data_IF_494429070422
#
_entry.id   IF_494429070422
#
_cell.length_a   1.000
_cell.length_b   1.000
_cell.length_c   1.000
_cell.angle_alpha   90.00
_cell.angle_beta   90.00
_cell.angle_gamma   90.00
#
_symmetry.space_group_name_H-M   'P 1'
#
loop_
_entity.id
_entity.type
_entity.pdbx_description
1 polymer ?
#
# COMPACT_ATOMS: atom_id res chain seq x y z
N UNK A 1 -9.37 25.79 10.89
CA UNK A 1 -10.61 25.37 9.99
C UNK A 1 -10.34 23.89 10.00
N UNK A 2 -10.96 23.37 10.58
CA UNK A 2 -10.95 21.63 10.30
C UNK A 2 -11.48 21.20 9.32
N UNK A 3 -10.96 20.23 8.41
CA UNK A 3 -11.44 19.53 7.31
C UNK A 3 -12.14 18.33 7.76
N UNK A 4 -13.43 18.59 6.82
CA UNK A 4 -14.65 17.58 7.52
C UNK A 4 -14.10 15.88 7.15
N UNK A 5 -14.91 15.25 8.09
CA UNK A 5 -14.82 13.68 7.46
C UNK A 5 -15.02 13.69 6.56
N UNK A 6 -14.15 11.96 6.19
CA UNK A 6 -14.01 11.65 4.81
C UNK A 6 -15.57 11.44 4.56
N UNK A 7 -16.08 12.01 3.00
CA UNK A 7 -17.22 11.87 2.74
C UNK A 7 -17.27 10.64 1.55
N UNK A 8 -18.07 9.53 1.45
CA UNK A 8 -18.41 8.53 0.66
C UNK A 8 -18.04 9.39 -0.94
N UNK A 9 -16.50 8.92 -1.54
CA UNK A 9 -16.59 9.22 -2.79
C UNK A 9 -18.36 9.13 -3.73
N UNK A 10 -18.07 9.97 -4.91
CA UNK A 10 -19.31 9.66 -5.81
C UNK A 10 -18.47 8.46 -6.57
N UNK A 11 -19.88 8.02 -7.17
CA UNK A 11 -19.62 6.76 -7.94
C UNK A 11 -19.29 7.42 -9.40
N UNK A 12 -18.38 7.20 -9.97
CA UNK A 12 -17.95 7.79 -11.25
C UNK A 12 -18.23 7.03 -12.42
N UNK A 13 -19.00 8.15 -13.31
CA UNK A 13 -19.59 7.57 -14.25
C UNK A 13 -18.08 6.73 -15.06
N UNK A 14 -18.65 6.46 -15.83
CA UNK A 14 -17.29 5.29 -17.08
C UNK A 14 -16.45 5.97 -18.09
N UNK A 15 -16.51 8.05 -17.91
CA UNK A 15 -16.08 8.72 -18.71
C UNK A 15 -14.92 8.37 -18.32
N UNK A 16 -14.00 8.27 -19.45
CA UNK A 16 -12.24 8.18 -19.43
C UNK A 16 -12.08 9.38 -18.50
N UNK A 17 -10.84 8.91 -17.54
CA UNK A 17 -10.35 9.93 -16.84
C UNK A 17 -8.92 10.50 -18.02
N UNK A 18 -9.52 11.32 -17.79
CA UNK A 18 -7.95 12.53 -18.37
C UNK A 18 -7.04 11.83 -18.48
N UNK A 19 -6.32 11.53 -19.38
CA UNK A 19 -5.11 11.00 -18.92
C UNK A 19 -4.09 12.27 -18.49
N UNK A 20 -3.67 11.87 -17.20
CA UNK A 20 -2.75 12.83 -16.16
C UNK A 20 -1.41 12.53 -17.23
N UNK A 21 -0.41 13.35 -16.71
CA UNK A 21 0.87 13.40 -16.89
C UNK A 21 1.49 12.18 -16.30
N UNK A 22 2.24 11.04 -16.39
CA UNK A 22 3.24 10.11 -15.58
C UNK A 22 3.07 10.68 -14.12
N UNK A 23 4.03 12.18 -14.34
CA UNK A 23 4.28 12.89 -13.19
C UNK A 23 2.87 13.03 -11.94
N UNK A 24 1.93 13.41 -12.89
CA UNK A 24 0.56 13.98 -11.69
C UNK A 24 0.32 12.68 -11.32
N UNK A 25 0.18 11.17 -11.81
CA UNK A 25 -0.02 10.16 -11.43
C UNK A 25 0.82 9.43 -10.10
N UNK A 26 1.97 9.65 -10.37
CA UNK A 26 3.04 9.21 -9.17
C UNK A 26 2.65 10.13 -7.78
N UNK A 27 2.64 11.36 -7.86
CA UNK A 27 2.41 12.84 -6.91
C UNK A 27 1.06 11.85 -6.10
N UNK A 28 -0.30 11.91 -7.16
CA UNK A 28 -1.42 11.35 -6.78
C UNK A 28 -1.42 10.16 -5.67
N UNK A 29 -0.65 9.44 -6.37
CA UNK A 29 -0.45 7.75 -5.84
C UNK A 29 0.07 7.66 -4.36
N UNK A 30 1.55 8.80 -4.85
CA UNK A 30 1.85 9.04 -3.39
C UNK A 30 1.70 9.57 -2.40
N UNK A 31 0.44 11.00 -2.37
CA UNK A 31 -0.17 11.27 -1.92
C UNK A 31 -1.08 10.41 -0.76
N UNK A 32 -1.64 9.59 -2.06
CA UNK A 32 -3.05 8.54 -1.55
C UNK A 32 -2.08 7.27 -0.10
N UNK A 33 -0.97 6.90 -0.93
CA UNK A 33 0.02 5.73 0.42
C UNK A 33 -0.08 6.54 1.22
N UNK A 34 0.63 7.77 1.55
CA UNK A 34 1.30 8.34 2.44
C UNK A 34 -0.45 8.65 3.65
N UNK A 35 -1.62 9.38 2.96
CA UNK A 35 -2.48 9.23 3.83
C UNK A 35 -3.33 8.39 3.99
N UNK A 36 -2.84 6.99 3.55
CA UNK A 36 -3.45 5.80 4.15
C UNK A 36 -2.61 5.15 5.79
N UNK A 37 -1.17 5.76 5.24
CA UNK A 37 -0.39 5.58 6.86
C UNK A 37 -0.85 6.57 7.99
N UNK A 38 -1.33 7.46 7.29
CA UNK A 38 -1.48 8.46 8.21
C UNK A 38 -3.20 8.67 9.05
N UNK A 39 -3.57 9.13 10.55
CA UNK A 39 -4.44 9.31 11.02
C UNK A 39 -5.36 10.93 10.29
N UNK A 40 -3.85 11.65 10.25
CA UNK A 40 -4.14 13.00 9.01
C UNK A 40 -4.71 13.07 7.37
N UNK A 41 -5.53 13.81 7.31
CA UNK A 41 -5.85 14.05 6.07
C UNK A 41 -5.25 14.48 5.13
N UNK A 42 -4.29 14.82 5.58
CA UNK A 42 -3.22 15.80 4.52
C UNK A 42 -1.87 15.11 5.34
N UNK A 43 -1.01 16.06 4.02
CA UNK A 43 0.06 14.88 3.71
C UNK A 43 1.34 15.91 3.65
N UNK A 44 1.93 15.98 4.34
CA UNK A 44 3.46 16.89 4.59
C UNK A 44 3.75 16.94 3.27
N UNK A 45 4.85 18.02 2.56
CA UNK A 45 5.11 18.15 1.58
C UNK A 45 6.59 17.59 1.62
N UNK A 46 7.05 17.69 2.65
CA UNK A 46 8.92 16.83 2.78
C UNK A 46 8.25 15.45 3.10
N UNK A 47 7.18 14.73 3.76
CA UNK A 47 7.15 13.58 3.18
C UNK A 47 7.02 12.83 1.60
N UNK A 48 6.55 14.01 0.75
CA UNK A 48 5.99 13.52 -0.38
C UNK A 48 7.20 13.82 -0.94
N UNK A 49 8.46 14.60 -0.49
CA UNK A 49 9.63 14.54 -1.32
C UNK A 49 10.12 13.76 -1.08
N UNK A 50 10.11 12.60 0.24
CA UNK A 50 11.10 11.69 0.74
C UNK A 50 10.56 10.43 0.01
N UNK A 51 8.99 10.54 -0.13
CA UNK A 51 8.53 8.86 -0.97
C UNK A 51 9.16 9.35 -2.45
N UNK A 52 9.04 10.40 -3.15
CA UNK A 52 9.38 10.25 -4.25
C UNK A 52 10.94 10.34 -4.54
N UNK A 53 11.76 10.92 -3.37
CA UNK A 53 13.31 11.00 -3.74
C UNK A 53 13.79 11.81 -4.49
N UNK A 54 12.99 13.11 -4.04
CA UNK A 54 13.24 14.40 -4.87
C UNK A 54 12.94 15.48 -4.54
N UNK A 55 13.66 16.98 -4.77
CA UNK A 55 13.50 17.74 -3.76
C UNK A 55 12.42 18.58 -3.45
N UNK A 56 12.34 19.26 -2.30
CA UNK A 56 11.15 19.89 -1.57
C UNK A 56 10.56 20.92 -2.55
N UNK A 57 11.84 21.98 -3.07
CA UNK A 57 11.08 22.98 -4.30
C UNK A 57 10.41 22.16 -5.46
N UNK A 58 10.56 21.10 -5.83
CA UNK A 58 10.33 20.76 -7.53
C UNK A 58 8.96 19.83 -6.88
N UNK A 59 8.92 19.22 -5.75
CA UNK A 59 7.01 19.51 -5.06
C UNK A 59 6.27 20.08 -4.85
N UNK A 60 7.01 21.57 -3.73
CA UNK A 60 6.34 22.74 -4.18
C UNK A 60 5.35 23.25 -4.61
N UNK A 61 6.42 23.65 -6.24
CA UNK A 61 5.95 23.62 -7.77
C UNK A 61 4.76 22.30 -8.51
N UNK A 62 5.14 21.22 -8.26
CA UNK A 62 3.75 20.25 -8.22
C UNK A 62 2.84 20.61 -7.39
N UNK A 63 3.09 20.84 -6.70
CA UNK A 63 1.58 20.44 -5.82
C UNK A 63 0.68 21.61 -5.95
N UNK A 64 1.44 23.06 -6.46
CA UNK A 64 0.67 24.47 -6.72
C UNK A 64 -0.16 24.00 -8.10
N UNK A 65 0.35 23.28 -9.22
CA UNK A 65 -0.51 22.81 -10.17
C UNK A 65 -1.53 21.68 -9.91
N UNK A 66 -1.51 21.04 -9.24
CA UNK A 66 -2.11 19.81 -8.96
C UNK A 66 -3.69 20.85 -8.32
N UNK A 67 -3.18 21.44 -7.48
CA UNK A 67 -3.90 22.25 -6.47
C UNK A 67 -4.87 23.48 -7.80
N UNK A 68 -4.20 23.76 -8.72
CA UNK A 68 -4.28 24.77 -9.83
C UNK A 68 -5.75 23.86 -10.93
N UNK A 69 -5.65 22.78 -10.92
CA UNK A 69 -6.19 21.41 -11.86
C UNK A 69 -7.37 20.85 -10.50
N UNK A 70 -7.48 21.63 -9.62
CA UNK A 70 -8.43 20.87 -8.66
C UNK A 70 -8.46 19.52 -8.58
N UNK A 71 -7.08 19.23 -8.62
CA UNK A 71 -7.14 17.45 -8.37
C UNK A 71 -6.53 17.20 -6.57
N UNK A 72 -5.84 18.30 -5.79
CA UNK A 72 -5.74 18.31 -4.39
C UNK A 72 -6.14 19.23 -3.75
N UNK A 73 -5.70 19.74 -2.68
CA UNK A 73 -6.55 20.75 -1.80
C UNK A 73 -5.05 20.75 -1.42
N UNK A 74 -4.33 22.07 -1.43
CA UNK A 74 -2.98 22.11 -0.65
C UNK A 74 -3.06 23.99 -0.17
N UNK A 75 -2.52 23.89 0.81
CA UNK A 75 -1.77 25.08 1.54
C UNK A 75 -0.71 25.09 2.42
N UNK A 76 0.23 26.10 1.98
CA UNK A 76 1.46 25.95 3.01
C UNK A 76 1.66 26.01 4.19
N UNK A 77 2.16 25.11 5.02
CA UNK A 77 2.57 24.74 6.13
C UNK A 77 1.42 23.61 6.36
N UNK A 78 0.22 23.63 5.49
CA UNK A 78 -1.35 22.41 5.96
C UNK A 78 -0.68 21.29 5.19
N UNK A 79 -0.02 21.15 4.39
CA UNK A 79 0.22 19.93 3.51
C UNK A 79 -1.06 20.06 2.33
N UNK A 80 -0.96 18.41 1.75
CA UNK A 80 -1.76 18.30 0.94
C UNK A 80 -2.57 17.04 0.54
N UNK A 81 -3.97 17.36 0.33
CA UNK A 81 -5.14 15.83 0.51
C UNK A 81 -5.53 16.13 -0.89
N UNK A 82 -6.07 14.74 -1.43
CA UNK A 82 -6.56 14.71 -2.66
C UNK A 82 -7.97 15.22 -2.83
N UNK A 83 -8.47 15.72 -3.71
CA UNK A 83 -9.72 16.27 -3.99
C UNK A 83 -10.55 14.64 -4.42
N UNK A 84 -11.85 14.69 -4.42
CA UNK A 84 -12.34 13.40 -5.13
C UNK A 84 -11.90 13.49 -6.52
N UNK A 85 -11.87 14.08 -7.22
CA UNK A 85 -10.77 13.99 -8.29
C UNK A 85 -9.75 13.52 -8.68
N UNK A 86 -8.59 14.03 -7.86
CA UNK A 86 -7.57 13.14 -7.61
C UNK A 86 -7.63 11.89 -7.03
N UNK A 87 -8.36 11.46 -6.00
CA UNK A 87 -8.86 10.26 -5.70
C UNK A 87 -9.19 9.24 -6.79
N UNK A 88 -9.90 9.86 -7.47
CA UNK A 88 -10.77 8.78 -8.65
C UNK A 88 -9.14 8.05 -9.17
N UNK A 89 -8.17 9.61 -9.95
CA UNK A 89 -6.92 8.93 -10.34
C UNK A 89 -6.05 8.13 -9.52
N UNK A 90 -5.68 8.56 -8.27
CA UNK A 90 -4.70 7.34 -7.64
C UNK A 90 -5.54 6.19 -7.58
N UNK A 91 -6.74 6.06 -7.14
CA UNK A 91 -6.85 4.25 -7.16
C UNK A 91 -6.91 3.81 -8.02
N UNK A 92 -6.94 4.36 -9.66
CA UNK A 92 -7.04 4.00 -10.49
C UNK A 92 -5.64 3.40 -10.58
N UNK A 93 -4.72 4.52 -10.63
CA UNK A 93 -2.88 4.13 -10.57
C UNK A 93 -3.02 2.90 -9.29
N UNK A 94 -3.40 2.60 -7.97
CA UNK A 94 -2.96 1.99 -6.96
C UNK A 94 -3.83 0.45 -7.33
N UNK A 95 -4.61 0.68 -8.19
CA UNK A 95 -5.57 -0.49 -9.00
C UNK A 95 -4.75 -1.33 -10.03
N UNK A 96 -4.28 -0.17 -10.76
CA UNK A 96 -2.93 -0.73 -12.31
C UNK A 96 -1.89 -1.72 -11.54
N UNK A 97 -1.40 -0.94 -10.42
CA UNK A 97 -0.24 -1.51 -9.88
C UNK A 97 -0.85 -3.00 -9.50
N UNK A 98 -1.20 -3.00 -7.86
CA UNK A 98 -1.53 -4.48 -7.66
C UNK A 98 -2.19 -5.30 -8.29
N UNK A 99 -3.00 -4.71 -9.85
CA UNK A 99 -3.13 -5.95 -10.55
C UNK A 99 -2.03 -6.27 -11.35
N UNK A 100 -0.93 -5.68 -11.88
CA UNK A 100 0.32 -5.94 -12.37
C UNK A 100 1.30 -6.73 -11.46
N UNK A 101 1.29 -6.41 -10.32
CA UNK A 101 1.74 -7.02 -9.67
C UNK A 101 1.24 -8.67 -9.47
N UNK A 102 0.26 -8.26 -9.05
CA UNK A 102 -0.75 -9.94 -8.89
C UNK A 102 -0.05 -10.59 -10.25
N UNK A 103 -0.12 -9.84 -11.46
CA UNK A 103 0.02 -10.89 -12.56
C UNK A 103 1.59 -11.29 -12.88
N UNK A 104 2.36 -10.55 -12.79
CA UNK A 104 3.43 -10.64 -12.60
C UNK A 104 4.22 -11.66 -11.71
N UNK A 105 3.67 -11.61 -10.42
CA UNK A 105 4.08 -13.10 -9.52
C UNK A 105 3.16 -13.91 -9.82
N UNK A 106 2.06 -14.20 -10.28
CA UNK A 106 1.51 -15.32 -10.46
C UNK A 106 2.00 -16.17 -11.35
N UNK A 107 1.63 -15.66 -13.11
CA UNK A 107 1.71 -15.88 -13.79
C UNK A 107 3.05 -16.01 -14.41
N UNK A 108 4.12 -14.86 -14.15
CA UNK A 108 5.28 -15.03 -14.66
C UNK A 108 6.05 -15.10 -13.75
N UNK A 109 6.03 -15.76 -12.39
CA UNK A 109 6.95 -15.39 -11.01
C UNK A 109 7.96 -14.62 -10.37
N UNK A 110 7.74 -13.64 -10.76
CA UNK A 110 8.53 -12.68 -10.79
C UNK A 110 8.73 -12.84 -9.02
N UNK A 111 10.03 -12.90 -8.51
CA UNK A 111 9.89 -12.87 -6.97
C UNK A 111 9.71 -11.68 -6.43
N UNK A 112 8.65 -11.70 -5.25
CA UNK A 112 7.59 -10.86 -4.48
C UNK A 112 8.68 -9.92 -4.23
N UNK A 113 9.91 -9.65 -4.08
CA UNK A 113 10.63 -8.27 -3.37
C UNK A 113 10.74 -7.53 -4.39
N UNK A 114 10.97 -8.01 -6.03
CA UNK A 114 11.07 -7.60 -7.01
C UNK A 114 10.42 -6.80 -8.01
N UNK A 115 8.77 -7.06 -7.35
CA UNK A 115 7.85 -7.11 -8.38
C UNK A 115 7.30 -5.82 -8.09
N UNK A 116 7.51 -5.08 -6.91
CA UNK A 116 7.58 -3.61 -6.98
C UNK A 116 7.78 -2.86 -8.32
N UNK A 117 9.02 -2.51 -8.33
CA UNK A 117 9.94 -2.34 -9.54
C UNK A 117 9.28 -2.49 -11.09
N UNK A 118 8.89 -3.87 -11.19
CA UNK A 118 8.63 -3.27 -12.80
C UNK A 118 6.91 -2.96 -12.89
N UNK A 119 6.14 -3.14 -11.49
CA UNK A 119 4.77 -2.99 -11.82
C UNK A 119 4.96 -1.34 -11.79
N UNK A 120 5.43 -0.52 -11.27
CA UNK A 120 5.90 1.24 -11.28
C UNK A 120 6.20 1.14 -12.73
N UNK A 121 6.91 0.36 -13.29
CA UNK A 121 7.77 1.02 -14.84
C UNK A 121 5.69 0.61 -15.72
N UNK A 122 5.12 -0.51 -15.68
CA UNK A 122 4.37 -0.67 -16.29
C UNK A 122 2.61 -0.04 -15.81
N UNK A 123 2.76 0.70 -15.06
CA UNK A 123 1.02 1.12 -14.71
C UNK A 123 1.07 2.10 -16.04
N UNK A 124 1.69 2.71 -16.00
CA UNK A 124 1.33 3.80 -16.92
C UNK A 124 1.45 3.65 -18.74
N UNK A 125 1.67 2.19 -18.98
CA UNK A 125 1.79 1.69 -20.08
C UNK A 125 0.53 1.32 -20.28
N UNK A 126 -0.46 0.43 -19.15
CA UNK A 126 -1.22 -0.57 -19.24
C UNK A 126 -2.76 0.31 -19.45
N UNK A 127 -3.97 0.11 -20.52
CA UNK A 127 -4.38 1.11 -20.44
C UNK A 127 -5.66 0.39 -19.19
N UNK A 128 -6.57 1.40 -19.07
CA UNK A 128 -7.55 0.50 -17.44
C UNK A 128 -8.13 -0.45 -17.96
N UNK A 129 -8.47 -0.38 -20.13
CA UNK A 129 -9.33 -1.85 -20.23
C UNK A 129 -8.61 -3.09 -20.45
N UNK A 130 -6.41 -3.37 -20.51
CA UNK A 130 -6.23 -4.03 -20.35
C UNK A 130 -6.08 -4.54 -18.47
N UNK A 131 -5.98 -3.57 -18.37
CA UNK A 131 -6.20 -3.78 -16.59
C UNK A 131 -7.52 -4.78 -16.32
N UNK A 132 -8.62 -4.10 -16.31
CA UNK A 132 -9.77 -5.12 -16.42
C UNK A 132 -9.41 -5.98 -16.98
N UNK A 133 -9.25 -6.76 -17.90
CA UNK A 133 -8.57 -8.04 -18.96
C UNK A 133 -7.78 -8.63 -18.06
N UNK A 134 -6.69 -8.40 -17.30
CA UNK A 134 -6.02 -8.89 -16.36
C UNK A 134 -6.26 -9.32 -15.01
N UNK A 135 -7.05 -8.46 -14.67
CA UNK A 135 -7.83 -8.68 -13.26
C UNK A 135 -8.97 -10.25 -13.43
N UNK A 136 -9.51 -10.20 -14.66
CA UNK A 136 -10.65 -11.23 -15.06
C UNK A 136 -9.81 -12.12 -15.19
N UNK A 137 -8.55 -12.44 -15.89
CA UNK A 137 -7.39 -13.31 -16.34
C UNK A 137 -6.93 -13.95 -15.05
N UNK A 138 -6.82 -13.06 -14.22
CA UNK A 138 -6.32 -13.48 -12.41
C UNK A 138 -7.60 -14.43 -11.86
N UNK A 139 -8.94 -14.40 -12.27
CA UNK A 139 -10.11 -14.52 -11.27
C UNK A 139 -10.30 -13.57 -10.41
N UNK A 140 -10.27 -12.45 -10.57
CA UNK A 140 -10.61 -11.31 -9.55
C UNK A 140 -10.33 -11.15 -8.44
N UNK A 141 -8.65 -11.14 -8.10
CA UNK A 141 -8.45 -11.39 -6.81
C UNK A 141 -8.77 -10.16 -5.77
N UNK A 142 -9.41 -10.12 -5.29
CA UNK A 142 -9.61 -9.30 -3.64
C UNK A 142 -8.26 -8.58 -3.31
N UNK A 143 -6.77 -8.95 -3.37
CA UNK A 143 -5.80 -9.29 -2.84
C UNK A 143 -4.64 -8.94 -3.80
N UNK A 144 -3.80 -8.03 -3.84
CA UNK A 144 -2.42 -8.25 -4.37
C UNK A 144 -1.50 -9.07 -3.47
N UNK A 145 -0.22 -9.88 -4.15
CA UNK A 145 0.81 -10.83 -3.52
C UNK A 145 1.55 -10.09 -2.60
N UNK A 146 0.90 -9.30 -2.10
CA UNK A 146 1.61 -8.39 -0.58
C UNK A 146 0.54 -8.26 0.26
N UNK A 147 -0.84 -9.06 0.14
CA UNK A 147 -2.12 -8.87 0.95
C UNK A 147 -2.67 -7.35 0.78
N UNK A 148 -2.29 -6.17 0.04
CA UNK A 148 -2.80 -5.08 -0.16
C UNK A 148 -4.10 -5.01 -0.86
N UNK A 149 -5.63 -4.49 -0.24
CA UNK A 149 -7.02 -4.65 -1.31
C UNK A 149 -6.77 -4.13 -2.61
N UNK A 150 -7.13 -4.78 -3.79
CA UNK A 150 -6.95 -4.34 -5.52
C UNK A 150 -8.56 -3.17 -5.00
N UNK A 151 -8.48 -2.05 -5.13
CA UNK A 151 -9.25 -0.87 -5.45
C UNK A 151 -10.31 -1.57 -6.46
N UNK A 152 -11.73 -2.01 -6.22
CA UNK A 152 -12.82 -2.20 -7.36
C UNK A 152 -13.23 -0.78 -7.69
N UNK A 153 -13.89 -0.28 -8.73
CA UNK A 153 -13.89 0.83 -9.93
C UNK A 153 -15.60 1.63 -9.04
N UNK A 154 -16.38 0.99 -8.37
CA UNK A 154 -17.23 1.38 -7.91
C UNK A 154 -17.73 0.48 -6.09
N UNK A 155 -16.42 0.47 -5.51
CA UNK A 155 -16.68 0.05 -4.10
C UNK A 155 -16.21 0.92 -3.36
N UNK A 156 -16.75 1.41 -2.44
CA UNK A 156 -16.24 1.79 -0.86
C UNK A 156 -14.97 1.18 -0.36
N UNK A 157 -13.79 1.73 0.04
CA UNK A 157 -12.33 1.10 0.86
C UNK A 157 -12.71 0.43 1.42
N UNK A 158 -12.08 -1.06 1.17
CA UNK A 158 -12.64 -2.21 2.43
C UNK A 158 -11.82 -1.60 3.57
N UNK A 159 -13.07 -2.19 4.66
CA UNK A 159 -12.60 -1.44 5.71
C UNK A 159 -11.54 -2.11 6.32
N UNK A 160 -11.09 -1.54 6.93
CA UNK A 160 -9.42 -2.00 7.32
C UNK A 160 -10.24 -2.84 8.41
N UNK A 161 -9.97 -4.16 8.18
CA UNK A 161 -10.47 -5.67 9.50
C UNK A 161 -9.15 -4.95 10.38
N UNK A 162 -10.02 -5.70 11.55
CA UNK A 162 -9.05 -5.42 12.92
C UNK A 162 -7.58 -6.18 12.66
N UNK A 163 -6.78 -5.45 12.02
CA UNK A 163 -5.15 -5.95 11.59
C UNK A 163 -4.57 -5.65 13.08
N UNK A 164 -3.47 -6.47 13.22
CA UNK A 164 -2.18 -6.06 14.64
C UNK A 164 -0.89 -6.38 13.88
N UNK A 165 -0.40 -5.47 14.18
CA UNK A 165 0.98 -5.92 13.95
C UNK A 165 1.36 -6.74 14.59
N UNK A 166 2.51 -7.33 13.78
CA UNK A 166 3.44 -8.57 14.15
C UNK A 166 3.60 -7.99 15.76
N UNK A 167 4.50 -7.14 15.77
CA UNK A 167 5.39 -6.85 17.03
C UNK A 167 4.44 -6.08 18.03
N UNK A 168 3.04 -6.53 17.99
CA UNK A 168 1.95 -5.93 19.21
C UNK A 168 0.97 -7.49 19.35
N UNK A 169 1.34 -8.53 19.02
CA UNK A 169 0.89 -9.80 19.16
C UNK A 169 1.55 -10.03 20.66
N UNK A 170 0.42 -10.54 21.75
CA UNK A 170 1.16 -11.66 22.99
C UNK A 170 1.94 -12.37 22.95
N UNK A 171 3.04 -12.46 23.54
CA UNK A 171 3.86 -13.60 23.76
C UNK A 171 3.04 -14.85 23.59
N UNK A 172 3.76 -15.68 22.66
CA UNK A 172 2.66 -17.18 22.62
C UNK A 172 1.28 -17.15 22.09
N UNK A 173 1.17 -15.70 21.37
CA UNK A 173 -0.03 -15.63 20.81
C UNK A 173 0.18 -15.89 18.97
N UNK A 174 -0.86 -16.33 18.50
CA UNK A 174 -0.94 -17.14 16.98
C UNK A 174 -1.61 -16.25 16.15
N UNK A 175 -1.53 -15.77 15.08
CA UNK A 175 -2.02 -15.16 13.71
C UNK A 175 -1.53 -14.86 12.55
N UNK A 176 -2.52 -15.51 11.41
CA UNK A 176 -2.63 -15.05 9.93
C UNK A 176 -2.00 -13.73 10.00
N UNK A 177 -0.64 -13.96 9.14
CA UNK A 177 -0.16 -12.85 8.10
C UNK A 177 -0.74 -12.72 7.23
N UNK A 178 -1.61 -11.07 7.18
CA UNK A 178 -2.10 -10.46 6.05
C UNK A 178 -2.15 -9.83 4.58
N UNK A 179 -0.88 -8.71 5.75
CA UNK A 179 -0.50 -7.91 4.80
C UNK A 179 1.35 -7.86 5.18
N UNK A 180 1.86 -7.64 4.14
CA UNK A 180 3.03 -6.84 4.42
C UNK A 180 3.11 -5.49 3.97
N UNK A 181 3.52 -4.55 5.20
CA UNK A 181 3.61 -3.09 4.30
C UNK A 181 5.55 -2.48 4.28
N UNK A 182 6.22 -3.42 3.87
CA UNK A 182 7.28 -3.12 3.66
C UNK A 182 7.31 -2.36 2.26
N UNK A 183 8.00 -1.78 1.98
CA UNK A 183 8.32 -0.39 1.10
C UNK A 183 9.60 -0.53 0.58
N UNK A 184 10.72 -1.49 0.43
CA UNK A 184 11.59 -1.57 -0.19
C UNK A 184 11.82 -3.20 -0.24
N UNK A 185 12.83 -3.70 -1.35
CA UNK A 185 12.71 -4.58 -1.73
C UNK A 185 13.35 -5.31 -0.87
N UNK A 186 14.70 -4.77 -0.30
CA UNK A 186 15.80 -5.41 0.89
C UNK A 186 14.45 -5.94 2.13
N UNK A 187 13.38 -5.63 2.51
CA UNK A 187 12.52 -5.60 3.72
C UNK A 187 11.94 -6.65 2.94
N UNK A 188 11.29 -7.06 2.27
CA UNK A 188 10.33 -7.60 1.84
C UNK A 188 11.53 -8.88 1.21
N UNK A 189 13.03 -9.19 0.77
CA UNK A 189 13.34 -10.41 0.44
C UNK A 189 13.91 -10.77 2.29
N UNK A 190 14.31 -10.08 3.04
CA UNK A 190 14.37 -10.29 4.05
C UNK A 190 12.98 -11.46 5.03
N UNK A 191 11.70 -10.73 4.44
CA UNK A 191 10.29 -11.42 5.08
C UNK A 191 10.45 -12.89 4.74
N UNK A 192 10.40 -12.66 3.41
CA UNK A 192 10.49 -14.01 2.46
C UNK A 192 11.27 -15.07 2.65
N UNK A 193 12.73 -14.63 3.24
CA UNK A 193 13.43 -15.63 3.24
C UNK A 193 13.57 -15.92 4.78
N UNK A 194 12.72 -14.79 5.77
CA UNK A 194 12.17 -15.41 7.01
C UNK A 194 10.90 -16.97 7.26
N UNK A 195 10.33 -16.52 5.75
CA UNK A 195 9.49 -17.42 5.57
C UNK A 195 7.34 -16.61 5.94
N UNK A 196 7.94 -14.81 6.17
CA UNK A 196 6.69 -14.58 6.38
C UNK A 196 6.22 -13.80 5.24
N UNK A 197 5.20 -14.40 5.04
CA UNK A 197 4.27 -14.40 3.99
C UNK A 197 2.68 -14.39 3.93
N UNK A 198 2.13 -13.37 2.89
CA UNK A 198 0.19 -13.51 3.24
C UNK A 198 -0.17 -14.97 3.03
N UNK A 199 -1.10 -15.19 4.60
CA UNK A 199 -2.13 -16.42 4.37
C UNK A 199 -0.81 -17.50 5.31
N UNK A 200 0.19 -17.23 5.60
CA UNK A 200 1.18 -17.67 6.90
C UNK A 200 0.64 -17.51 8.04
N UNK A 201 0.60 -18.72 8.67
CA UNK A 201 0.10 -18.66 10.36
C UNK A 201 1.59 -18.27 10.80
N UNK A 202 1.74 -17.58 11.70
CA UNK A 202 2.91 -17.14 12.85
C UNK A 202 2.59 -16.84 14.51
N UNK A 203 3.53 -17.60 14.94
CA UNK A 203 3.27 -17.17 16.71
C UNK A 203 4.53 -16.35 16.63
N UNK A 204 4.10 -15.40 18.10
CA UNK A 204 5.05 -14.44 18.49
C UNK A 204 5.64 -15.34 19.54
N UNK A 205 6.79 -15.05 19.96
CA UNK A 205 7.54 -16.33 20.72
C UNK A 205 8.24 -15.15 21.92
N UNK A 206 8.83 -14.85 23.20
CA UNK A 206 9.83 -14.37 24.09
C UNK A 206 11.05 -14.39 23.61
N UNK A 207 11.22 -12.91 23.06
CA UNK A 207 12.78 -13.04 22.66
C UNK A 207 13.87 -13.40 23.50
N UNK A 208 15.13 -13.50 23.25
CA UNK A 208 16.15 -13.24 24.19
C UNK A 208 16.33 -12.27 24.76
N UNK A 209 16.55 -12.52 26.27
CA UNK A 209 17.08 -11.17 26.93
C UNK A 209 18.38 -10.14 26.49
N UNK A 210 17.86 -8.94 25.98
CA UNK A 210 18.72 -8.27 25.35
C UNK A 210 18.77 -7.75 23.91
N UNK A 211 17.91 -8.59 23.21
CA UNK A 211 17.62 -8.53 21.77
C UNK A 211 15.99 -7.75 21.78
N UNK A 212 16.70 -6.49 20.90
CA UNK A 212 15.26 -5.88 20.22
C UNK A 212 14.64 -6.68 19.06
N UNK A 213 14.89 -7.96 18.84
CA UNK A 213 14.22 -8.82 17.44
C UNK A 213 12.91 -9.35 18.05
N UNK A 214 11.92 -9.24 17.18
CA UNK A 214 10.93 -9.49 17.80
C UNK A 214 10.43 -11.53 17.22
N UNK A 215 10.32 -12.92 18.02
CA UNK A 215 10.61 -13.97 17.49
C UNK A 215 9.22 -14.29 16.98
N UNK A 216 9.22 -15.24 16.39
CA UNK A 216 8.64 -15.80 15.56
C UNK A 216 8.58 -17.06 15.17
N UNK A 217 7.49 -18.26 15.50
CA UNK A 217 7.50 -19.33 14.80
C UNK A 217 7.03 -19.76 13.69
N UNK A 218 7.26 -20.27 13.00
CA UNK A 218 6.39 -20.26 11.55
C UNK A 218 6.72 -21.78 11.12
N UNK A 219 5.33 -22.47 11.23
CA UNK A 219 5.75 -23.83 10.69
C UNK A 219 6.25 -24.11 12.71
N UNK A 220 7.62 -24.97 12.27
CA UNK A 220 8.18 -25.83 13.02
C UNK A 220 9.47 -24.68 13.67
N UNK A 221 9.41 -23.83 12.93
CA UNK A 221 11.06 -22.94 13.33
C UNK A 221 10.56 -21.63 13.78
N UNK A 222 11.57 -21.65 14.80
CA UNK A 222 11.76 -19.90 15.04
C UNK A 222 12.90 -19.17 14.31
N UNK A 223 12.14 -18.08 14.72
CA UNK A 223 13.23 -16.97 13.68
C UNK A 223 13.35 -16.12 14.03
N UNK A 224 14.12 -15.16 14.08
CA UNK A 224 14.35 -13.65 14.59
C UNK A 224 13.90 -12.83 13.65
N UNK A 225 13.08 -11.70 14.19
CA UNK A 225 12.59 -10.44 12.51
C UNK A 225 13.23 -9.46 13.27
N UNK A 226 14.11 -8.26 12.43
CA UNK A 226 13.71 -7.12 13.36
C UNK A 226 13.05 -6.41 13.33
N UNK A 227 12.62 -5.76 14.63
CA UNK A 227 11.59 -4.88 15.37
C UNK A 227 11.18 -4.35 14.47
N UNK A 228 11.79 -3.37 13.29
CA UNK A 228 11.17 -2.46 12.44
C UNK A 228 10.27 -3.18 11.41
N UNK A 229 10.94 -5.09 11.36
CA UNK A 229 10.07 -5.54 10.09
C UNK A 229 8.75 -5.87 10.77
N UNK A 230 9.08 -6.63 11.97
CA UNK A 230 7.52 -7.10 12.40
C UNK A 230 6.70 -6.19 12.60
N UNK A 231 6.93 -4.55 12.80
CA UNK A 231 5.96 -3.68 12.81
C UNK A 231 5.24 -3.11 11.51
N UNK A 232 5.66 -3.86 10.40
CA UNK A 232 5.03 -3.61 9.27
C UNK A 232 4.65 -5.01 8.66
N UNK A 233 4.55 -6.10 9.63
CA UNK A 233 3.76 -6.83 9.23
C UNK A 233 2.16 -7.19 9.49
N UNK A 234 1.38 -7.14 8.95
CA UNK A 234 -0.24 -6.70 9.54
C UNK A 234 -0.46 -8.22 9.54
N UNK A 235 -1.12 -8.66 10.65
CA UNK A 235 -2.00 -10.09 10.82
C UNK A 235 -3.22 -10.00 11.50
N UNK A 236 -4.11 -10.74 11.36
CA UNK A 236 -5.55 -11.16 12.21
C UNK A 236 -5.49 -12.21 12.56
N UNK A 237 -5.81 -12.03 14.79
CA UNK A 237 -5.69 -12.88 15.82
C UNK A 237 -6.72 -14.08 14.66
N UNK A 238 -5.73 -15.43 15.58
CA UNK A 238 -6.56 -16.44 15.33
C UNK A 238 -7.84 -16.43 16.38
N UNK A 239 -9.00 -16.84 15.94
CA UNK A 239 -10.04 -17.14 17.26
C UNK A 239 -9.07 -18.23 17.75
N UNK A 240 -8.79 -18.14 19.36
CA UNK A 240 -8.53 -18.98 20.04
C UNK A 240 -9.93 -20.20 19.85
N UNK A 241 -9.47 -21.33 19.61
CA UNK A 241 -10.68 -22.59 19.67
C UNK A 241 -10.14 -22.87 21.08
#
# INVERSE_FOLDING_TARGET
MTFPARRRPPRLGRDPIPMASTAYEDYLKAIFKLAEQSPEPSVSTSAIADRLGIARASVTAMLKRLHADGLIRYARYQGAALTDAGWAIAVDMIRRHRVIETFLVTDLHVPLADVDAEAEILEHAFSSRLIDRLWEHLGRPEFDPHGAPIPQPDEAPVERRQMVALSDLAIDEGATVVRLAAENAADLRALTQAGVLPGQFVRRRAGHPGSADVRVTIGRQDRPLAAALAERVWTIRSSAD
#
